data_IF_666614256168
#
_entry.id   IF_666614256168
#
_cell.length_a   1.000
_cell.length_b   1.000
_cell.length_c   1.000
_cell.angle_alpha   90.00
_cell.angle_beta   90.00
_cell.angle_gamma   90.00
#
_symmetry.space_group_name_H-M   'P 1'
#
loop_
_entity.id
_entity.type
_entity.pdbx_description
1 polymer ?
#
# COMPACT_ATOMS: atom_id res chain seq x y z
N UNK A 1 6.85 34.45 -4.30
CA UNK A 1 5.39 33.90 -4.52
C UNK A 1 5.37 32.51 -4.45
N UNK A 2 5.83 31.65 -5.02
CA UNK A 2 6.31 30.13 -4.77
C UNK A 2 5.75 29.51 -3.63
N UNK A 3 6.20 30.10 -1.98
CA UNK A 3 5.85 29.65 -1.04
C UNK A 3 4.67 30.20 -0.31
N UNK A 4 3.75 31.08 -1.15
CA UNK A 4 2.48 31.32 -1.06
C UNK A 4 1.46 30.17 -1.68
N UNK A 5 1.79 30.14 -2.78
CA UNK A 5 1.16 29.31 -3.52
C UNK A 5 1.37 27.68 -2.52
N UNK A 6 2.36 27.44 -2.01
CA UNK A 6 2.86 26.23 -1.45
C UNK A 6 1.62 26.11 -0.32
N UNK A 7 1.51 27.22 0.51
CA UNK A 7 1.13 27.13 2.15
C UNK A 7 -0.66 27.43 1.59
N UNK A 8 -0.84 28.22 0.42
CA UNK A 8 -2.12 28.04 0.20
C UNK A 8 -2.60 26.42 -0.24
N UNK A 9 -2.00 25.62 -0.96
CA UNK A 9 -2.04 24.18 -1.58
C UNK A 9 -1.97 23.56 0.07
N UNK A 10 -1.06 23.22 0.40
CA UNK A 10 -1.28 22.77 1.77
C UNK A 10 -2.32 23.06 3.14
N UNK A 11 -3.14 23.96 2.60
CA UNK A 11 -4.27 24.23 3.54
C UNK A 11 -5.42 23.93 2.75
N UNK A 12 -5.66 24.30 1.56
CA UNK A 12 -6.68 23.80 1.10
C UNK A 12 -6.74 22.41 1.05
N UNK A 13 -5.69 21.32 0.77
CA UNK A 13 -5.61 19.94 0.74
C UNK A 13 -6.19 19.58 2.39
N UNK A 14 -5.75 19.71 3.53
CA UNK A 14 -5.81 19.73 4.44
C UNK A 14 -7.49 20.16 4.40
N UNK A 15 -7.82 20.50 4.03
CA UNK A 15 -9.35 21.69 4.43
C UNK A 15 -10.18 20.35 3.78
N UNK A 16 -9.96 19.85 2.63
CA UNK A 16 -10.83 19.16 2.09
C UNK A 16 -10.47 17.17 2.31
N UNK A 17 -9.35 17.10 2.33
CA UNK A 17 -8.55 15.91 2.78
C UNK A 17 -9.40 15.10 4.28
N UNK A 18 -9.10 16.39 4.89
CA UNK A 18 -9.46 15.90 5.94
C UNK A 18 -11.03 15.10 6.44
N UNK A 19 -11.95 16.19 6.21
CA UNK A 19 -13.30 15.90 6.03
C UNK A 19 -13.49 14.32 4.93
N UNK A 20 -13.07 14.35 4.12
CA UNK A 20 -13.42 13.22 2.86
C UNK A 20 -12.60 12.20 3.43
N UNK A 21 -11.90 12.34 4.04
CA UNK A 21 -11.10 10.99 4.89
C UNK A 21 -11.93 10.36 6.18
N UNK A 22 -12.27 11.20 6.80
CA UNK A 22 -13.20 10.87 7.83
C UNK A 22 -14.69 10.25 7.70
N UNK A 23 -14.74 11.17 6.48
CA UNK A 23 -16.56 10.51 6.05
C UNK A 23 -15.95 9.19 5.41
N UNK A 24 -14.42 8.78 4.98
CA UNK A 24 -14.50 7.38 4.24
C UNK A 24 -14.26 6.37 5.33
N UNK A 25 -13.80 6.93 6.20
CA UNK A 25 -13.35 6.24 7.58
C UNK A 25 -15.05 5.86 8.15
N UNK A 26 -15.96 6.96 7.91
CA UNK A 26 -17.45 6.10 8.49
C UNK A 26 -18.17 5.06 8.09
N UNK A 27 -18.02 5.92 6.74
CA UNK A 27 -18.87 4.30 5.62
C UNK A 27 -18.00 3.29 5.32
N UNK A 28 -17.07 3.42 6.19
CA UNK A 28 -16.28 1.70 5.47
C UNK A 28 -17.26 1.00 6.91
N UNK A 29 -17.74 1.44 7.63
CA UNK A 29 -18.72 0.89 8.69
C UNK A 29 -19.98 0.63 8.23
N UNK A 30 -20.12 1.09 7.16
CA UNK A 30 -21.77 0.85 6.69
C UNK A 30 -22.12 -0.44 6.60
N UNK A 31 -21.26 -1.05 5.59
CA UNK A 31 -21.54 -2.89 4.80
C UNK A 31 -21.52 -3.79 6.29
N UNK A 32 -20.84 -3.69 7.33
CA UNK A 32 -20.62 -4.36 8.40
C UNK A 32 -22.05 -4.23 9.29
N UNK A 33 -22.53 -2.59 9.40
CA UNK A 33 -23.73 -2.72 9.77
C UNK A 33 -24.93 -2.86 9.52
N UNK A 34 -24.79 -3.07 8.20
CA UNK A 34 -26.20 -3.90 7.00
C UNK A 34 -25.97 -5.33 7.75
N UNK A 35 -24.74 -5.92 7.16
CA UNK A 35 -24.38 -7.06 7.42
C UNK A 35 -25.26 -7.92 8.91
N UNK A 36 -24.89 -6.60 9.93
CA UNK A 36 -25.11 -7.06 11.63
C UNK A 36 -26.82 -6.87 11.75
N UNK A 37 -27.23 -5.93 11.28
CA UNK A 37 -28.82 -5.57 11.14
C UNK A 37 -29.34 -6.48 10.60
N UNK A 38 -29.19 -6.63 8.56
CA UNK A 38 -30.00 -7.77 8.20
C UNK A 38 -29.59 -9.41 8.45
N UNK A 39 -28.70 -9.45 8.86
CA UNK A 39 -28.45 -11.11 9.41
C UNK A 39 -28.73 -11.21 10.92
N UNK A 40 -28.95 -10.22 11.77
CA UNK A 40 -29.01 -10.36 13.47
C UNK A 40 -27.71 -11.21 14.05
N UNK A 41 -26.23 -11.01 13.39
CA UNK A 41 -25.22 -11.51 13.92
C UNK A 41 -24.47 -10.11 14.36
N UNK A 42 -24.89 -10.09 15.36
CA UNK A 42 -23.91 -9.01 15.99
C UNK A 42 -22.70 -9.44 16.82
N UNK A 43 -21.50 -9.28 16.55
CA UNK A 43 -20.38 -10.17 16.90
C UNK A 43 -19.95 -9.42 18.76
N UNK A 44 -19.71 -10.18 19.31
CA UNK A 44 -19.28 -9.54 20.62
C UNK A 44 -18.16 -9.11 21.00
N UNK A 45 -18.15 -7.91 21.58
CA UNK A 45 -17.19 -7.03 22.18
C UNK A 45 -15.76 -7.67 22.50
N UNK A 46 -15.99 -9.15 23.38
CA UNK A 46 -14.70 -9.57 23.32
C UNK A 46 -14.03 -10.21 22.25
N UNK A 47 -14.95 -10.70 21.25
CA UNK A 47 -14.37 -11.01 20.05
C UNK A 47 -13.51 -9.75 18.88
N UNK A 48 -14.54 -8.99 18.77
CA UNK A 48 -14.23 -7.89 18.16
C UNK A 48 -13.01 -7.09 18.69
N UNK A 49 -12.33 -7.24 20.04
CA UNK A 49 -11.29 -6.19 20.36
C UNK A 49 -9.94 -7.84 20.09
N UNK A 50 -10.36 -8.89 20.27
CA UNK A 50 -9.37 -9.69 20.12
C UNK A 50 -9.06 -9.44 18.73
N UNK A 51 -9.79 -9.90 17.86
CA UNK A 51 -9.56 -9.91 16.20
C UNK A 51 -8.90 -8.36 16.09
N UNK A 52 -9.12 -7.01 16.32
CA UNK A 52 -8.82 -6.14 16.19
C UNK A 52 -7.35 -5.74 16.78
N UNK A 53 -7.10 -6.28 18.18
CA UNK A 53 -5.66 -6.38 18.69
C UNK A 53 -4.76 -7.96 18.12
N UNK A 54 -5.50 -8.84 17.37
CA UNK A 54 -4.93 -9.45 16.32
C UNK A 54 -3.90 -8.68 15.11
N UNK A 55 -5.05 -7.87 14.54
CA UNK A 55 -4.68 -7.03 13.63
C UNK A 55 -3.63 -6.00 14.01
N UNK A 56 -3.52 -5.55 14.96
CA UNK A 56 -3.14 -4.47 15.63
C UNK A 56 -1.78 -4.56 15.71
N UNK A 57 -1.40 -5.83 16.50
CA UNK A 57 -0.15 -6.73 15.90
C UNK A 57 0.45 -6.37 14.99
N UNK A 58 0.31 -7.22 14.11
CA UNK A 58 0.51 -7.83 12.79
C UNK A 58 0.63 -6.48 11.84
N UNK A 59 -0.28 -5.03 11.90
CA UNK A 59 -0.36 -4.55 11.18
C UNK A 59 0.45 -2.92 11.83
N UNK A 60 0.43 -2.91 12.86
CA UNK A 60 0.69 -1.46 13.67
C UNK A 60 1.51 -1.15 13.28
N UNK A 61 2.74 -1.51 12.88
CA UNK A 61 3.72 -0.52 12.16
C UNK A 61 3.80 -0.10 11.45
N UNK A 62 2.90 -0.22 10.11
CA UNK A 62 2.40 0.13 8.87
C UNK A 62 1.88 1.51 9.26
N UNK A 63 0.77 1.73 10.22
CA UNK A 63 -0.24 2.45 10.95
C UNK A 63 1.12 3.68 10.87
N UNK A 64 2.12 3.94 11.26
CA UNK A 64 2.96 5.13 11.39
C UNK A 64 4.12 4.78 9.86
N UNK A 65 4.52 4.26 9.54
CA UNK A 65 5.35 4.12 8.72
C UNK A 65 5.06 3.92 7.48
N UNK A 66 4.17 3.91 6.90
CA UNK A 66 3.12 4.15 5.57
C UNK A 66 2.83 5.47 5.38
N UNK A 67 1.92 6.41 6.44
CA UNK A 67 1.57 7.63 6.27
C UNK A 67 3.03 8.60 6.01
N UNK A 68 4.28 8.10 7.15
CA UNK A 68 5.32 9.00 6.47
C UNK A 68 5.84 8.82 5.39
N UNK A 69 6.20 7.47 5.01
CA UNK A 69 6.95 7.07 3.78
C UNK A 69 6.04 7.87 2.44
N UNK A 70 4.88 7.43 2.77
CA UNK A 70 4.05 8.11 1.52
C UNK A 70 3.90 9.00 1.67
N UNK A 71 4.04 10.16 2.28
CA UNK A 71 4.29 11.74 2.03
C UNK A 71 5.35 12.60 1.94
N UNK A 72 6.49 11.70 2.57
CA UNK A 72 8.00 11.54 1.36
C UNK A 72 7.60 11.69 0.08
N UNK A 73 6.90 10.58 -0.66
CA UNK A 73 6.90 9.91 -2.15
C UNK A 73 5.87 10.87 -2.72
N UNK A 74 4.53 11.06 -2.27
CA UNK A 74 3.33 11.53 -3.21
C UNK A 74 3.09 13.02 -2.80
N UNK A 75 4.10 13.75 -1.58
CA UNK A 75 3.22 14.80 -1.15
C UNK A 75 2.04 14.73 -0.57
N UNK A 76 1.39 15.88 0.13
CA UNK A 76 0.39 15.95 1.05
C UNK A 76 -1.05 15.75 -0.08
N UNK A 77 -1.39 16.14 -1.12
CA UNK A 77 -2.33 15.79 -1.65
C UNK A 77 -2.41 14.33 -2.05
N UNK A 78 -1.17 14.46 -2.47
CA UNK A 78 -1.04 12.70 -2.85
C UNK A 78 -1.46 11.67 -2.41
N UNK A 79 -0.76 11.89 -1.19
CA UNK A 79 -1.14 10.86 0.33
C UNK A 79 -2.38 10.47 0.56
N UNK A 80 -3.68 11.65 0.76
CA UNK A 80 -4.64 11.61 1.14
C UNK A 80 -5.59 11.08 0.26
N UNK A 81 -5.17 11.52 -1.48
CA UNK A 81 -6.01 10.74 -2.31
C UNK A 81 -5.25 9.58 -2.42
N UNK A 82 -4.19 8.96 -2.07
CA UNK A 82 -3.81 7.61 -2.09
C UNK A 82 -4.65 7.02 -1.12
N UNK A 83 -4.53 7.23 0.74
CA UNK A 83 -5.45 6.66 1.28
C UNK A 83 -6.86 6.75 1.18
N UNK A 84 -7.56 7.48 0.13
CA UNK A 84 -8.93 7.44 -0.08
C UNK A 84 -9.35 6.33 -0.98
N UNK A 85 -8.68 6.59 -1.60
CA UNK A 85 -8.59 5.60 -3.10
C UNK A 85 -7.96 4.17 -2.83
N UNK A 86 -7.31 3.41 -1.48
CA UNK A 86 -5.91 2.44 -1.96
C UNK A 86 -5.43 2.09 -2.87
N UNK A 87 -5.02 0.66 -2.93
CA UNK A 87 -3.86 0.34 -3.47
C UNK A 87 -2.87 1.18 -4.03
N UNK A 88 -2.09 2.09 -2.94
CA UNK A 88 -1.15 2.67 -2.91
C UNK A 88 0.44 1.86 -3.35
N UNK A 89 0.94 1.17 -2.62
CA UNK A 89 1.76 0.78 -3.24
C UNK A 89 2.38 -0.09 -4.22
N UNK A 90 1.54 -0.54 -4.81
CA UNK A 90 0.79 -1.05 -6.01
C UNK A 90 0.85 -0.48 -7.39
N UNK A 91 0.25 0.75 -7.00
CA UNK A 91 -0.31 1.58 -8.20
C UNK A 91 -0.14 2.87 -7.83
N UNK A 92 -0.35 3.93 -7.16
CA UNK A 92 -0.47 5.05 -6.60
C UNK A 92 1.15 5.56 -6.72
N UNK A 93 1.66 5.09 -5.85
CA UNK A 93 3.54 5.22 -5.78
C UNK A 93 3.80 5.12 -7.25
N UNK A 94 3.89 4.14 -7.76
CA UNK A 94 4.48 3.73 -9.36
C UNK A 94 4.13 5.00 -10.40
N UNK A 95 2.86 4.81 -10.23
CA UNK A 95 2.26 5.92 -10.77
C UNK A 95 2.76 7.76 -11.18
N UNK A 96 3.15 7.89 -9.50
CA UNK A 96 3.37 9.33 -8.80
C UNK A 96 5.13 9.63 -9.79
N UNK A 97 5.60 8.14 -8.95
CA UNK A 97 7.01 8.17 -9.18
C UNK A 97 7.68 8.41 -10.88
N UNK A 98 6.58 7.42 -11.76
CA UNK A 98 7.17 7.57 -13.38
C UNK A 98 6.52 9.14 -14.08
N UNK A 99 5.53 9.45 -13.52
CA UNK A 99 4.76 11.38 -13.56
C UNK A 99 5.97 11.97 -12.99
N UNK A 100 6.47 12.22 -12.00
CA UNK A 100 7.10 12.51 -11.62
C UNK A 100 9.00 12.77 -12.33
N UNK A 101 9.22 11.73 -12.65
CA UNK A 101 10.62 11.08 -13.70
C UNK A 101 9.91 11.69 -15.52
N UNK A 102 9.43 11.86 -15.38
CA UNK A 102 9.03 12.55 -16.78
C UNK A 102 8.59 13.81 -17.28
N UNK A 103 8.32 14.14 -15.97
CA UNK A 103 8.07 15.49 -15.93
C UNK A 103 9.80 16.00 -15.53
N UNK A 104 10.21 15.33 -14.97
CA UNK A 104 11.42 15.90 -14.47
C UNK A 104 11.23 16.77 -13.41
N UNK A 105 10.45 16.45 -12.31
CA UNK A 105 10.15 17.53 -10.92
C UNK A 105 10.42 16.53 -10.08
N UNK A 106 11.55 17.61 -9.33
CA UNK A 106 12.25 17.45 -8.05
C UNK A 106 11.17 17.08 -6.78
N UNK A 107 11.31 16.31 -5.71
CA UNK A 107 10.70 16.43 -4.83
C UNK A 107 11.01 17.43 -4.16
N UNK A 108 9.35 17.49 -3.13
CA UNK A 108 9.22 18.75 -2.67
C UNK A 108 9.06 20.56 -2.93
N UNK A 109 9.06 20.41 -4.51
CA UNK A 109 8.55 21.38 -4.82
C UNK A 109 6.84 21.62 -5.24
N UNK A 110 6.10 22.58 -5.65
CA UNK A 110 4.55 23.09 -5.74
C UNK A 110 4.52 21.97 -6.97
N UNK A 111 5.34 21.79 -8.08
CA UNK A 111 5.36 21.09 -9.29
C UNK A 111 4.99 19.50 -9.20
N UNK A 112 6.14 19.28 -8.47
CA UNK A 112 6.01 17.55 -7.94
C UNK A 112 4.80 17.31 -7.41
N UNK A 113 4.21 18.13 -6.33
CA UNK A 113 2.61 18.22 -5.30
C UNK A 113 1.78 18.24 -6.41
N UNK A 114 1.75 18.74 -7.70
CA UNK A 114 0.76 18.94 -8.32
C UNK A 114 0.52 17.82 -10.12
N UNK A 115 1.67 17.26 -10.33
CA UNK A 115 1.99 16.27 -10.99
C UNK A 115 1.81 15.26 -10.44
N UNK A 116 2.04 14.62 -9.35
CA UNK A 116 2.16 13.50 -8.54
C UNK A 116 0.57 13.14 -8.33
N UNK A 117 -0.28 13.88 -8.29
CA UNK A 117 -1.46 14.49 -7.14
C UNK A 117 -2.29 13.81 -9.15
N UNK A 118 -2.26 15.21 -9.84
CA UNK A 118 -2.91 14.24 -11.10
C UNK A 118 -2.71 12.75 -11.73
N UNK A 119 -1.34 12.30 -11.95
CA UNK A 119 -1.00 10.82 -12.08
C UNK A 119 -1.70 9.97 -11.01
N UNK A 120 -2.34 10.36 -9.64
CA UNK A 120 -2.71 9.76 -8.93
C UNK A 120 -4.29 9.56 -9.40
N UNK A 121 -5.02 10.98 -9.50
CA UNK A 121 -6.32 10.92 -10.01
C UNK A 121 -6.22 10.07 -11.50
N UNK A 122 -5.48 10.19 -12.24
CA UNK A 122 -5.62 9.44 -13.46
C UNK A 122 -5.52 7.81 -13.30
N UNK A 123 -5.00 7.34 -12.36
CA UNK A 123 -5.00 6.15 -11.78
C UNK A 123 -6.24 5.58 -11.21
N UNK A 124 -6.28 6.44 -10.07
CA UNK A 124 -7.68 6.39 -9.31
C UNK A 124 -8.67 5.95 -10.43
N UNK A 125 -9.38 6.71 -11.13
CA UNK A 125 -10.21 6.45 -12.63
C UNK A 125 -10.02 5.01 -13.60
N UNK A 126 -8.70 5.06 -13.63
CA UNK A 126 -8.44 3.81 -14.75
C UNK A 126 -8.46 2.61 -13.70
N UNK A 127 -8.56 2.44 -12.20
CA UNK A 127 -8.55 1.44 -11.46
C UNK A 127 -9.72 1.24 -11.11
N UNK A 128 -10.53 2.20 -10.95
CA UNK A 128 -12.16 2.22 -10.71
C UNK A 128 -12.94 1.44 -11.91
N UNK A 129 -12.77 1.78 -13.35
CA UNK A 129 -12.99 1.51 -14.63
C UNK A 129 -12.74 -0.16 -14.25
N UNK A 130 -11.67 -0.51 -14.20
CA UNK A 130 -10.73 -1.73 -14.49
C UNK A 130 -11.35 -2.95 -13.51
N UNK A 131 -11.85 -2.31 -12.31
CA UNK A 131 -12.45 -2.77 -11.36
C UNK A 131 -13.58 -3.23 -11.34
N UNK A 132 -14.54 -1.77 -11.62
CA UNK A 132 -15.46 -2.51 -12.04
C UNK A 132 -16.21 -3.46 -13.55
N UNK A 133 -15.29 -3.49 -14.20
CA UNK A 133 -15.66 -4.12 -15.40
C UNK A 133 -15.44 -5.38 -15.29
N UNK A 134 -14.03 -5.81 -14.12
CA UNK A 134 -13.82 -6.92 -13.45
C UNK A 134 -14.63 -7.44 -12.99
N UNK A 135 -15.62 -6.65 -11.64
CA UNK A 135 -16.54 -7.08 -11.11
C UNK A 135 -18.00 -7.92 -12.02
N UNK A 136 -18.24 -6.84 -13.19
CA UNK A 136 -19.46 -7.28 -14.01
C UNK A 136 -18.77 -8.54 -14.49
N UNK A 137 -17.76 -8.58 -15.26
CA UNK A 137 -17.25 -10.11 -16.05
C UNK A 137 -17.06 -10.99 -15.28
N UNK A 138 -16.34 -10.84 -14.21
CA UNK A 138 -16.04 -11.97 -12.90
C UNK A 138 -16.81 -13.18 -12.91
N UNK A 139 -18.16 -13.05 -12.70
CA UNK A 139 -19.16 -14.26 -13.01
C UNK A 139 -19.10 -15.21 -14.09
N UNK A 140 -19.13 -14.31 -15.21
CA UNK A 140 -19.21 -15.20 -16.53
C UNK A 140 -17.90 -16.09 -16.85
N UNK A 141 -16.69 -14.98 -17.00
CA UNK A 141 -15.37 -15.96 -16.57
C UNK A 141 -14.92 -16.86 -15.78
N UNK A 142 -15.52 -16.83 -14.62
CA UNK A 142 -15.38 -17.90 -13.68
C UNK A 142 -16.44 -19.34 -13.97
N UNK A 143 -17.49 -19.09 -14.47
CA UNK A 143 -18.62 -20.08 -14.99
C UNK A 143 -17.50 -20.62 -15.70
N UNK A 144 -17.26 -20.34 -16.61
CA UNK A 144 -16.71 -20.70 -17.90
C UNK A 144 -14.91 -21.54 -17.54
N UNK A 145 -14.69 -21.16 -16.77
CA UNK A 145 -12.75 -21.98 -16.58
C UNK A 145 -12.67 -23.44 -15.55
N UNK A 146 -12.55 -24.01 -16.22
CA UNK A 146 -12.04 -25.32 -15.62
C UNK A 146 -12.32 -24.86 -14.25
N UNK A 147 -12.51 -26.29 -13.69
CA UNK A 147 -12.62 -26.39 -11.61
C UNK A 147 -11.22 -26.34 -11.46
N UNK A 148 -10.37 -26.60 -12.02
CA UNK A 148 -8.85 -26.50 -11.41
C UNK A 148 -8.08 -25.51 -11.56
N UNK A 149 -8.90 -24.97 -12.86
CA UNK A 149 -8.38 -22.71 -12.91
C UNK A 149 -8.57 -22.41 -11.55
N UNK A 150 -10.32 -22.68 -11.45
CA UNK A 150 -10.67 -22.06 -10.54
C UNK A 150 -10.22 -22.08 -8.99
N UNK A 151 -9.73 -23.29 -8.82
CA UNK A 151 -9.24 -23.67 -7.70
C UNK A 151 -8.25 -23.37 -7.45
N UNK A 152 -7.11 -22.97 -7.87
CA UNK A 152 -5.91 -22.34 -7.96
C UNK A 152 -5.80 -21.23 -8.76
N UNK A 153 -6.76 -19.78 -9.12
CA UNK A 153 -7.31 -19.15 -8.57
C UNK A 153 -7.57 -18.51 -7.15
N UNK A 154 -8.05 -18.85 -6.59
CA UNK A 154 -8.90 -19.06 -5.13
C UNK A 154 -7.70 -19.34 -4.03
N UNK A 155 -6.96 -20.36 -4.69
CA UNK A 155 -5.88 -20.79 -3.59
C UNK A 155 -4.64 -19.86 -3.50
N UNK A 156 -4.59 -19.27 -4.93
CA UNK A 156 -3.03 -18.65 -5.20
C UNK A 156 -2.82 -17.25 -5.39
N UNK A 157 -4.29 -16.92 -5.57
CA UNK A 157 -4.27 -15.57 -6.72
C UNK A 157 -3.20 -14.54 -5.47
N UNK A 158 -3.84 -14.48 -4.33
CA UNK A 158 -3.04 -13.39 -3.13
C UNK A 158 -1.01 -13.36 -3.27
N UNK A 159 -0.83 -14.85 -3.06
CA UNK A 159 0.45 -15.08 -3.51
C UNK A 159 1.07 -14.56 -4.77
N UNK A 160 0.64 -14.96 -5.74
CA UNK A 160 1.11 -14.42 -6.82
C UNK A 160 1.47 -13.19 -6.93
N UNK A 161 -0.02 -12.26 -6.79
CA UNK A 161 0.12 -10.87 -6.76
C UNK A 161 1.04 -10.19 -5.93
N UNK A 162 1.28 -10.55 -5.23
CA UNK A 162 2.44 -10.25 -3.77
C UNK A 162 3.83 -10.91 -4.02
N UNK A 163 4.13 -12.06 -5.04
CA UNK A 163 5.35 -12.40 -5.13
C UNK A 163 5.18 -11.78 -6.76
N UNK A 164 4.55 -11.03 -7.41
CA UNK A 164 4.88 -10.51 -8.57
C UNK A 164 4.91 -9.19 -8.10
N UNK A 165 4.88 -8.52 -7.15
CA UNK A 165 4.82 -7.06 -6.53
C UNK A 165 6.34 -7.22 -6.26
N UNK A 166 6.67 -8.17 -5.35
CA UNK A 166 8.43 -8.58 -4.57
C UNK A 166 9.17 -8.48 -6.34
N UNK A 167 8.80 -9.32 -6.74
CA UNK A 167 9.37 -9.42 -8.20
C UNK A 167 9.79 -8.18 -8.37
N UNK A 168 8.73 -7.27 -9.07
CA UNK A 168 9.25 -5.80 -9.50
C UNK A 168 10.19 -5.34 -8.75
N UNK A 169 10.17 -5.25 -7.29
CA UNK A 169 10.91 -4.68 -6.69
C UNK A 169 12.44 -5.32 -6.49
N UNK A 170 12.83 -6.62 -6.71
CA UNK A 170 13.54 -7.20 -6.25
C UNK A 170 14.76 -6.95 -8.10
N UNK A 171 13.92 -7.50 -9.04
CA UNK A 171 14.48 -6.84 -10.06
C UNK A 171 15.39 -4.91 -9.93
N UNK A 172 15.10 -4.33 -9.34
CA UNK A 172 15.17 -3.25 -9.09
C UNK A 172 16.89 -3.14 -8.11
N UNK A 173 16.14 -4.36 -6.78
CA UNK A 173 17.21 -4.29 -5.61
C UNK A 173 18.05 -5.95 -5.34
N UNK A 174 18.52 -6.50 -6.93
CA UNK A 174 18.55 -7.71 -6.29
C UNK A 174 19.63 -8.19 -5.24
N UNK A 175 20.17 -7.20 -4.62
CA UNK A 175 20.79 -7.92 -3.49
C UNK A 175 19.95 -7.50 -2.00
N UNK A 176 19.24 -6.78 -2.22
CA UNK A 176 18.32 -6.28 -0.80
C UNK A 176 17.14 -7.94 -0.90
N UNK A 177 16.80 -7.94 -2.61
CA UNK A 177 15.83 -8.93 -2.66
C UNK A 177 16.08 -10.02 -1.64
N UNK A 178 17.24 -10.62 -2.11
CA UNK A 178 17.86 -11.90 -1.40
C UNK A 178 17.86 -12.04 0.20
N UNK A 179 17.75 -10.65 0.65
CA UNK A 179 17.37 -11.06 2.55
C UNK A 179 15.85 -10.93 2.42
N UNK A 180 15.41 -9.85 1.48
CA UNK A 180 13.92 -9.57 1.90
C UNK A 180 13.11 -10.68 1.91
N UNK A 181 13.30 -12.03 0.79
CA UNK A 181 12.96 -12.99 1.08
C UNK A 181 13.37 -14.61 1.90
N UNK A 182 15.04 -13.97 2.47
CA UNK A 182 15.59 -15.23 3.01
C UNK A 182 15.23 -15.30 4.63
N UNK A 183 15.22 -14.26 4.96
CA UNK A 183 14.37 -13.68 6.30
C UNK A 183 12.88 -13.83 6.96
N UNK A 184 12.24 -13.84 6.01
CA UNK A 184 10.91 -14.49 6.47
C UNK A 184 11.09 -16.09 6.54
N UNK A 185 11.51 -16.63 5.60
CA UNK A 185 11.66 -17.88 5.03
C UNK A 185 12.41 -18.48 6.11
N UNK A 186 13.82 -17.96 6.55
CA UNK A 186 14.35 -18.60 7.74
C UNK A 186 13.52 -18.36 8.98
N UNK A 187 12.94 -17.40 9.20
CA UNK A 187 12.25 -17.47 10.46
C UNK A 187 11.04 -18.59 10.27
N UNK A 188 10.18 -18.37 9.49
CA UNK A 188 9.32 -19.34 9.18
C UNK A 188 9.43 -20.82 9.31
N UNK A 189 10.65 -21.35 9.00
CA UNK A 189 11.23 -23.18 8.74
C UNK A 189 11.90 -23.06 9.93
N UNK A 190 12.78 -22.07 10.83
CA UNK A 190 13.92 -23.13 11.99
C UNK A 190 13.06 -21.87 13.64
N UNK A 191 12.12 -21.43 13.48
CA UNK A 191 11.46 -20.60 14.31
C UNK A 191 10.07 -20.55 14.54
N UNK A 192 9.35 -21.06 15.58
CA UNK A 192 8.31 -21.51 15.83
C UNK A 192 7.31 -19.92 16.59
N UNK A 193 7.90 -18.76 15.74
CA UNK A 193 7.42 -17.46 16.07
C UNK A 193 5.89 -17.35 15.11
N UNK A 194 5.11 -16.01 16.07
CA UNK A 194 4.08 -16.00 15.77
C UNK A 194 4.02 -14.68 14.46
N UNK A 195 3.06 -14.47 13.48
CA UNK A 195 3.74 -13.92 11.97
C UNK A 195 3.64 -12.72 12.09
N UNK A 196 3.06 -11.65 13.15
CA UNK A 196 3.80 -10.43 13.35
C UNK A 196 4.97 -10.13 13.82
N UNK A 197 5.30 -11.08 14.36
CA UNK A 197 6.85 -11.17 14.30
C UNK A 197 8.20 -11.31 13.48
N UNK A 198 7.56 -12.23 12.51
CA UNK A 198 8.16 -12.64 11.50
C UNK A 198 8.23 -11.20 10.42
N UNK A 199 7.09 -10.25 10.05
CA UNK A 199 6.78 -9.22 9.77
C UNK A 199 7.74 -7.96 10.05
N UNK A 200 7.78 -7.95 11.19
CA UNK A 200 8.71 -7.13 12.02
C UNK A 200 10.51 -7.27 11.72
N UNK A 201 10.80 -8.86 11.83
CA UNK A 201 12.10 -8.91 11.95
C UNK A 201 12.38 -8.99 10.47
N UNK A 202 11.33 -9.15 9.52
CA UNK A 202 11.46 -9.06 8.00
C UNK A 202 11.52 -7.50 7.55
N UNK A 203 10.88 -7.04 7.72
CA UNK A 203 11.47 -4.96 7.90
C UNK A 203 11.80 -5.00 7.94
N UNK A 204 12.60 -4.37 9.61
CA UNK A 204 13.16 -3.92 9.94
C UNK A 204 15.54 -4.56 9.35
N UNK A 205 15.26 -6.00 9.96
CA UNK A 205 16.27 -6.53 9.16
C UNK A 205 16.38 -6.44 7.58
N UNK A 206 15.59 -6.32 6.81
CA UNK A 206 15.83 -6.06 4.88
C UNK A 206 15.85 -4.93 4.96
N UNK A 207 15.48 -3.61 6.11
CA UNK A 207 15.92 -1.79 5.76
C UNK A 207 17.26 -2.13 6.96
N UNK A 208 17.67 -2.97 7.66
CA UNK A 208 18.87 -2.34 8.19
C UNK A 208 20.40 -3.10 7.19
N UNK A 209 20.22 -4.21 6.39
CA UNK A 209 20.66 -4.71 5.66
C UNK A 209 21.16 -3.89 4.76
N UNK A 210 19.93 -2.97 4.14
CA UNK A 210 19.93 -2.17 2.76
C UNK A 210 20.60 -1.33 3.14
N UNK A 211 20.61 -0.85 4.54
CA UNK A 211 21.14 0.66 4.58
C UNK A 211 22.75 0.46 5.00
N UNK A 212 23.29 -0.74 5.17
CA UNK A 212 24.71 -0.96 5.05
C UNK A 212 24.94 -1.06 3.98
N UNK A 213 24.36 -1.88 2.98
CA UNK A 213 25.20 -1.84 1.73
C UNK A 213 24.84 -0.26 0.79
N UNK A 214 23.78 0.57 1.58
CA UNK A 214 24.01 2.11 0.91
C UNK A 214 25.32 2.70 1.57
N UNK A 215 24.96 2.65 2.63
CA UNK A 215 26.66 3.04 3.68
C UNK A 215 27.76 2.63 2.57
N UNK A 216 27.87 1.68 2.10
CA UNK A 216 29.04 0.97 1.58
C UNK A 216 29.13 1.38 -0.06
N UNK A 217 28.25 1.25 -0.43
CA UNK A 217 28.42 1.86 -1.73
C UNK A 217 28.88 3.32 -2.47
N UNK A 218 28.53 4.30 -1.35
CA UNK A 218 28.63 5.52 -1.04
C UNK A 218 30.29 5.62 -0.39
N UNK A 219 30.34 4.79 0.42
CA UNK A 219 31.83 5.06 0.68
C UNK A 219 32.76 4.75 -0.24
N UNK A 220 32.68 3.81 -1.56
CA UNK A 220 33.13 3.06 -2.48
C UNK A 220 33.12 4.11 -3.64
N UNK A 221 32.10 5.14 -3.72
CA UNK A 221 32.15 6.40 -4.41
C UNK A 221 32.95 7.66 -3.96
N UNK A 222 32.95 7.94 -2.72
CA UNK A 222 33.71 8.85 -2.20
C UNK A 222 35.16 9.04 -2.27
N UNK A 223 35.32 7.46 -2.78
CA UNK A 223 37.05 7.23 -2.71
C UNK A 223 37.51 7.26 -4.30
#
# INVERSE_FOLDING_TARGET
MENNYMSTWKRNSIRIGTPTNLLAALTAFIPVIYLCVTYDCWPDASLVLSAWGLTALSFGAFYVVEPVSYYASLGMSGTYLSFLSGNIGNMRVPCAALALDVTKSEAGTIQAEVVSTMAICGSIITNLIATTSAAIISSAVVAVLPAFINKGLQTYASAAIFGATFGNFAIKKPKVAIFGLGIPLICKLFIPIPAWLIIVCSVFGTVGIARVFYTSENKKAAK
#
